data_IF_736898145114
#
_entry.id   IF_736898145114
#
_cell.length_a   1.000
_cell.length_b   1.000
_cell.length_c   1.000
_cell.angle_alpha   90.00
_cell.angle_beta   90.00
_cell.angle_gamma   90.00
#
_symmetry.space_group_name_H-M   'P 1'
#
loop_
_entity.id
_entity.type
_entity.pdbx_description
1 polymer ?
#
# COMPACT_ATOMS: atom_id res chain seq x y z
N UNK A 1 -12.62 27.45 -10.82
CA UNK A 1 -11.53 27.08 -9.48
C UNK A 1 -11.41 25.29 -9.00
N UNK A 2 -12.48 24.87 -8.56
CA UNK A 2 -12.65 23.41 -8.03
C UNK A 2 -11.93 21.93 -9.07
N UNK A 3 -12.89 22.85 -10.21
CA UNK A 3 -12.22 21.47 -11.63
C UNK A 3 -10.64 21.78 -12.11
N UNK A 4 -10.98 22.70 -12.05
CA UNK A 4 -9.02 23.00 -12.69
C UNK A 4 -8.05 22.56 -11.25
N UNK A 5 -8.11 22.64 -10.11
CA UNK A 5 -7.30 22.22 -8.94
C UNK A 5 -7.72 20.08 -9.18
N UNK A 6 -8.26 19.90 -9.40
CA UNK A 6 -8.92 18.11 -9.36
C UNK A 6 -7.78 17.96 -10.71
N UNK A 7 -7.76 18.72 -11.94
CA UNK A 7 -7.27 18.03 -13.32
C UNK A 7 -5.90 18.68 -12.98
N UNK A 8 -5.18 19.33 -12.45
CA UNK A 8 -4.34 19.65 -12.52
C UNK A 8 -3.14 18.53 -12.35
N UNK A 9 -3.19 17.82 -10.79
CA UNK A 9 -2.12 16.94 -10.85
C UNK A 9 -2.26 15.15 -12.07
N UNK A 10 -3.58 15.14 -12.52
CA UNK A 10 -3.25 14.21 -13.60
C UNK A 10 -2.84 14.61 -14.15
N UNK A 11 -3.67 15.61 -15.26
CA UNK A 11 -2.39 16.38 -16.28
C UNK A 11 -1.24 16.57 -15.87
N UNK A 12 -0.90 16.75 -15.31
CA UNK A 12 1.17 16.89 -14.66
C UNK A 12 1.94 15.80 -14.67
N UNK A 13 0.71 14.97 -14.11
CA UNK A 13 1.54 13.08 -13.94
C UNK A 13 1.50 12.77 -15.65
N UNK A 14 0.03 12.84 -16.39
CA UNK A 14 -0.34 12.54 -17.69
C UNK A 14 0.96 13.17 -18.74
N UNK A 15 1.12 14.04 -18.60
CA UNK A 15 2.42 15.46 -19.07
C UNK A 15 3.59 14.30 -19.02
N UNK A 16 4.20 14.21 -17.53
CA UNK A 16 5.54 13.80 -17.22
C UNK A 16 5.35 11.58 -17.80
N UNK A 17 4.66 11.23 -17.37
CA UNK A 17 4.53 10.15 -18.02
C UNK A 17 4.47 10.02 -19.76
N UNK A 18 4.14 11.00 -20.18
CA UNK A 18 4.23 10.86 -21.94
C UNK A 18 5.64 11.07 -22.48
N UNK A 19 6.11 12.21 -21.35
CA UNK A 19 7.45 12.63 -21.65
C UNK A 19 8.66 10.99 -21.54
N UNK A 20 8.42 10.60 -20.39
CA UNK A 20 9.27 9.10 -20.41
C UNK A 20 8.81 8.33 -21.52
N UNK A 21 7.62 8.19 -21.49
CA UNK A 21 6.69 7.26 -23.10
C UNK A 21 7.71 7.90 -24.30
N UNK A 22 7.87 9.15 -24.33
CA UNK A 22 8.54 9.50 -25.63
C UNK A 22 10.17 9.51 -25.61
N UNK A 23 10.88 9.57 -24.24
CA UNK A 23 12.10 9.26 -24.54
C UNK A 23 12.36 7.34 -24.74
N UNK A 24 11.69 6.62 -24.16
CA UNK A 24 11.52 5.38 -24.72
C UNK A 24 11.30 5.21 -25.94
N UNK A 25 10.14 5.85 -26.63
CA UNK A 25 9.94 5.37 -28.21
C UNK A 25 11.09 6.13 -29.00
N UNK A 26 11.57 7.09 -28.79
CA UNK A 26 12.52 7.66 -29.60
C UNK A 26 13.74 7.15 -29.56
N UNK A 27 13.98 6.14 -28.81
CA UNK A 27 15.32 5.39 -28.48
C UNK A 27 16.26 6.56 -27.72
N UNK A 28 16.31 7.12 -27.03
CA UNK A 28 16.63 8.36 -25.91
C UNK A 28 16.79 7.25 -24.57
N UNK A 29 17.04 6.11 -24.66
CA UNK A 29 17.48 4.91 -23.56
C UNK A 29 17.75 5.67 -21.87
N UNK A 30 18.94 6.06 -22.77
CA UNK A 30 20.19 6.50 -21.62
C UNK A 30 19.47 8.04 -20.90
N UNK A 31 18.80 8.83 -21.52
CA UNK A 31 18.03 9.64 -20.79
C UNK A 31 17.09 9.43 -19.67
N UNK A 32 16.24 8.39 -20.41
CA UNK A 32 15.10 7.65 -19.99
C UNK A 32 15.72 6.80 -18.53
N UNK A 33 16.93 6.16 -18.63
CA UNK A 33 17.24 5.80 -17.68
C UNK A 33 18.33 6.31 -16.71
N UNK A 34 18.44 7.82 -17.03
CA UNK A 34 19.23 8.50 -16.29
C UNK A 34 18.49 9.88 -15.42
N UNK A 35 17.01 9.66 -16.23
CA UNK A 35 15.63 10.09 -14.91
C UNK A 35 15.70 9.54 -14.01
N UNK A 36 15.32 8.61 -13.98
CA UNK A 36 14.76 7.54 -12.81
C UNK A 36 15.62 7.44 -11.57
N UNK A 37 17.03 7.05 -11.47
CA UNK A 37 17.47 7.20 -10.33
C UNK A 37 17.20 8.92 -9.59
N UNK A 38 17.36 10.00 -10.16
CA UNK A 38 16.88 11.17 -9.82
C UNK A 38 15.94 11.64 -9.48
N UNK A 39 14.69 10.21 -9.65
CA UNK A 39 13.34 10.36 -8.98
C UNK A 39 13.62 9.48 -8.22
N UNK A 40 14.65 8.76 -7.57
CA UNK A 40 14.47 7.79 -6.13
C UNK A 40 14.55 6.18 -7.04
N UNK A 41 14.12 5.92 -8.27
CA UNK A 41 14.05 4.67 -8.96
C UNK A 41 15.40 4.09 -9.82
N UNK A 42 15.48 2.80 -9.27
CA UNK A 42 16.19 2.08 -9.88
C UNK A 42 15.89 1.50 -10.95
N UNK A 43 15.99 1.53 -12.41
CA UNK A 43 15.96 1.09 -13.89
C UNK A 43 16.00 -0.45 -13.81
N UNK A 44 14.92 -0.79 -14.56
CA UNK A 44 15.98 -2.31 -14.43
C UNK A 44 16.09 -2.12 -16.60
N UNK A 45 16.75 -3.01 -17.57
CA UNK A 45 17.43 -3.31 -18.75
C UNK A 45 15.89 -2.45 -19.97
N UNK A 46 14.53 -2.84 -19.05
CA UNK A 46 13.47 -2.35 -20.01
C UNK A 46 12.23 -1.66 -19.15
N UNK A 47 11.46 -0.93 -19.36
CA UNK A 47 9.99 -0.92 -18.45
C UNK A 47 9.21 -2.10 -18.04
N UNK A 48 8.16 -1.71 -17.09
CA UNK A 48 7.53 -2.72 -17.06
C UNK A 48 7.64 -4.31 -16.84
N UNK A 49 8.67 -4.65 -15.78
CA UNK A 49 9.36 -5.63 -15.59
C UNK A 49 8.41 -6.97 -14.90
N UNK A 50 7.42 -6.08 -13.54
CA UNK A 50 6.39 -7.03 -12.67
C UNK A 50 5.42 -7.00 -14.02
N UNK A 51 4.86 -6.53 -15.21
CA UNK A 51 3.92 -6.85 -15.88
C UNK A 51 4.43 -7.79 -16.81
N UNK A 52 5.61 -7.75 -17.15
CA UNK A 52 6.61 -8.81 -18.12
C UNK A 52 6.21 -10.46 -16.92
N UNK A 53 6.89 -9.81 -16.01
CA UNK A 53 6.61 -11.16 -14.65
C UNK A 53 5.46 -12.42 -15.07
N UNK A 54 4.24 -11.12 -14.98
CA UNK A 54 2.69 -12.04 -14.90
C UNK A 54 2.59 -12.84 -16.41
N UNK A 55 2.64 -11.79 -17.51
CA UNK A 55 2.68 -12.24 -18.70
C UNK A 55 3.53 -13.67 -19.45
N UNK A 56 4.90 -13.24 -19.07
CA UNK A 56 5.88 -14.62 -18.74
C UNK A 56 5.01 -15.71 -18.08
N UNK A 57 4.92 -15.51 -16.82
CA UNK A 57 4.27 -16.74 -16.08
C UNK A 57 3.37 -17.27 -16.48
N UNK A 58 1.88 -16.26 -17.08
CA UNK A 58 1.15 -16.77 -17.82
C UNK A 58 1.60 -17.67 -18.96
N UNK A 59 2.27 -17.26 -20.00
CA UNK A 59 2.85 -17.51 -21.18
C UNK A 59 3.54 -19.48 -20.82
N UNK A 60 4.74 -19.66 -19.63
CA UNK A 60 4.84 -20.61 -19.50
C UNK A 60 3.97 -21.57 -18.93
N UNK A 61 2.86 -21.39 -18.06
CA UNK A 61 2.11 -22.29 -17.66
C UNK A 61 1.10 -22.79 -18.31
N UNK A 62 0.80 -21.76 -19.89
CA UNK A 62 0.01 -22.66 -20.59
C UNK A 62 0.84 -24.13 -21.61
N UNK A 63 2.29 -23.32 -21.41
CA UNK A 63 2.53 -24.66 -22.07
C UNK A 63 2.83 -25.98 -21.28
N UNK A 64 2.37 -26.02 -19.85
CA UNK A 64 2.62 -26.78 -19.10
C UNK A 64 4.00 -26.86 -18.20
N UNK A 65 4.46 -25.60 -17.93
CA UNK A 65 5.79 -25.57 -16.87
C UNK A 65 5.00 -24.98 -15.89
N UNK A 66 5.77 -25.41 -14.84
CA UNK A 66 5.31 -25.41 -13.26
C UNK A 66 6.57 -24.29 -12.97
N UNK A 67 5.66 -22.84 -13.12
CA UNK A 67 5.81 -21.86 -13.09
C UNK A 67 6.23 -21.72 -11.82
N UNK A 68 5.73 -22.29 -10.83
CA UNK A 68 6.32 -21.94 -9.25
C UNK A 68 7.32 -22.55 -9.29
N UNK A 69 8.07 -23.30 -9.40
CA UNK A 69 9.41 -23.97 -9.34
C UNK A 69 10.53 -22.68 -10.62
N UNK A 70 10.06 -22.56 -11.85
CA UNK A 70 11.09 -22.11 -12.76
C UNK A 70 10.49 -21.36 -13.70
N UNK A 71 10.45 -20.19 -14.13
CA UNK A 71 10.10 -19.34 -14.91
C UNK A 71 10.80 -18.90 -15.98
N UNK A 72 11.00 -20.00 -17.27
CA UNK A 72 12.20 -19.59 -18.15
C UNK A 72 11.28 -18.53 -19.34
N UNK A 73 10.91 -18.18 -19.23
CA UNK A 73 9.74 -16.78 -20.04
C UNK A 73 9.78 -15.80 -19.13
N UNK A 74 10.32 -15.90 -17.97
CA UNK A 74 10.61 -14.58 -17.46
C UNK A 74 12.14 -13.89 -17.82
N UNK A 75 12.52 -12.15 -18.05
CA UNK A 75 13.62 -12.00 -18.21
C UNK A 75 14.90 -12.17 -16.82
N UNK A 76 14.46 -12.45 -15.94
CA UNK A 76 15.12 -12.46 -14.59
C UNK A 76 14.96 -14.09 -14.20
N UNK A 77 14.08 -14.86 -15.16
CA UNK A 77 14.30 -16.60 -14.80
C UNK A 77 13.48 -16.31 -13.12
N UNK A 78 12.94 -15.72 -12.30
CA UNK A 78 11.93 -15.21 -11.44
C UNK A 78 11.05 -16.35 -11.21
N UNK A 79 11.05 -17.51 -10.59
CA UNK A 79 9.49 -18.44 -10.30
C UNK A 79 8.34 -17.18 -9.77
N UNK A 80 7.15 -17.77 -10.57
CA UNK A 80 6.06 -17.11 -10.28
C UNK A 80 5.87 -17.56 -8.10
N UNK A 81 5.44 -16.45 -7.86
CA UNK A 81 5.51 -15.94 -6.33
C UNK A 81 4.11 -15.48 -6.50
N UNK A 82 3.09 -15.18 -7.29
CA UNK A 82 1.60 -14.63 -7.15
C UNK A 82 0.24 -15.76 -7.33
N UNK A 83 -0.55 -15.14 -6.83
CA UNK A 83 -2.01 -16.15 -6.87
C UNK A 83 -2.29 -16.95 -8.15
N UNK A 84 -2.80 -17.81 -8.50
CA UNK A 84 -2.73 -19.35 -9.78
C UNK A 84 -3.55 -18.53 -10.95
N UNK A 85 -4.98 -17.72 -9.77
CA UNK A 85 -5.63 -17.10 -10.57
C UNK A 85 -5.10 -16.02 -11.78
N UNK A 86 -3.77 -15.63 -11.38
CA UNK A 86 -3.19 -14.94 -12.75
C UNK A 86 -3.03 -15.85 -14.16
N UNK A 87 -2.63 -17.51 -13.53
CA UNK A 87 -2.18 -18.13 -14.99
C UNK A 87 -3.39 -18.35 -15.32
N UNK A 88 -5.08 -18.31 -14.97
CA UNK A 88 -6.17 -18.55 -15.78
C UNK A 88 -6.76 -17.26 -15.99
N UNK A 89 -6.62 -16.19 -15.83
CA UNK A 89 -7.46 -14.59 -15.78
C UNK A 89 -6.80 -14.32 -17.28
N UNK A 90 -5.34 -14.59 -17.68
CA UNK A 90 -4.51 -13.48 -18.56
C UNK A 90 -4.97 -14.77 -19.81
N UNK A 91 -5.50 -13.73 -20.84
CA UNK A 91 -5.92 -13.98 -22.13
C UNK A 91 -4.86 -14.66 -22.83
N UNK A 92 -4.85 -16.40 -23.51
CA UNK A 92 -4.25 -16.68 -24.29
C UNK A 92 -3.89 -16.15 -25.25
N UNK A 93 -4.43 -14.98 -25.94
CA UNK A 93 -3.54 -14.00 -26.77
C UNK A 93 -2.68 -12.78 -26.21
N UNK A 94 -2.64 -13.09 -24.77
CA UNK A 94 -1.56 -12.18 -23.98
C UNK A 94 -0.38 -13.19 -23.80
N UNK A 95 0.90 -12.65 -24.41
CA UNK A 95 2.45 -13.54 -24.42
C UNK A 95 3.01 -12.25 -23.58
N UNK A 96 4.29 -12.71 -23.36
CA UNK A 96 5.50 -11.38 -22.89
C UNK A 96 5.56 -10.29 -24.17
N UNK A 97 4.88 -10.71 -25.48
CA UNK A 97 5.43 -9.82 -26.78
C UNK A 97 4.18 -8.52 -26.05
N UNK A 98 3.23 -8.53 -25.44
CA UNK A 98 2.16 -7.19 -25.36
C UNK A 98 2.51 -6.76 -24.36
N UNK A 99 3.87 -6.92 -23.53
CA UNK A 99 4.40 -6.13 -22.28
C UNK A 99 4.26 -5.18 -22.17
N UNK A 100 4.51 -4.00 -23.40
CA UNK A 100 4.66 -2.98 -23.35
C UNK A 100 3.07 -2.03 -23.50
N UNK A 101 2.30 -2.69 -23.90
CA UNK A 101 1.12 -1.58 -23.88
C UNK A 101 -0.06 -2.54 -22.93
N UNK A 102 0.08 -3.43 -22.50
CA UNK A 102 -0.38 -3.94 -21.58
C UNK A 102 -0.15 -3.11 -19.86
N UNK A 103 1.30 -2.38 -19.90
CA UNK A 103 2.06 -1.79 -18.83
C UNK A 103 1.76 -0.05 -19.16
N UNK A 104 1.41 -0.20 -20.17
CA UNK A 104 1.05 1.31 -20.71
C UNK A 104 -0.14 1.72 -20.32
N UNK A 105 -1.33 0.60 -20.94
CA UNK A 105 -2.79 0.39 -20.76
C UNK A 105 -3.03 0.59 -19.23
N UNK A 106 -2.73 -0.23 -18.46
CA UNK A 106 -2.35 -0.26 -16.62
C UNK A 106 -1.73 0.88 -16.38
N UNK A 107 -0.89 1.57 -16.42
CA UNK A 107 -0.16 2.81 -15.94
C UNK A 107 -1.18 4.13 -16.32
N UNK A 108 -1.56 4.23 -17.85
CA UNK A 108 -3.00 5.11 -18.38
C UNK A 108 -4.01 5.04 -17.35
N UNK A 109 -4.65 3.68 -16.88
CA UNK A 109 -5.49 3.70 -15.69
C UNK A 109 -5.43 4.24 -14.94
N UNK A 110 -4.50 3.83 -14.02
CA UNK A 110 -4.09 4.06 -12.91
C UNK A 110 -3.62 5.71 -12.63
N UNK A 111 -3.38 6.47 -13.46
CA UNK A 111 -2.96 7.46 -13.36
C UNK A 111 -4.66 8.83 -14.14
N UNK A 112 -5.09 7.79 -14.75
CA UNK A 112 -6.94 8.73 -15.08
C UNK A 112 -7.87 8.46 -13.94
N UNK A 113 -7.17 7.45 -12.67
CA UNK A 113 -7.83 6.94 -11.51
C UNK A 113 -7.77 8.30 -10.35
N UNK A 114 -6.69 8.93 -10.71
CA UNK A 114 -5.83 9.92 -9.72
C UNK A 114 -7.10 11.24 -9.75
N UNK A 115 -7.64 11.65 -10.62
CA UNK A 115 -8.95 12.54 -10.72
C UNK A 115 -9.89 12.36 -9.53
N UNK A 116 -10.19 10.94 -9.59
CA UNK A 116 -11.05 10.52 -8.41
C UNK A 116 -10.78 10.39 -6.89
N UNK A 117 -9.54 10.25 -6.72
CA UNK A 117 -8.64 9.46 -5.46
C UNK A 117 -8.09 11.31 -4.85
N UNK A 118 -7.47 11.42 -5.94
CA UNK A 118 -6.63 13.29 -5.83
C UNK A 118 -7.44 14.26 -5.90
N UNK A 119 -8.36 14.66 -4.07
CA UNK A 119 -9.25 16.00 -4.99
C UNK A 119 -8.74 17.45 -4.11
N UNK A 120 -7.80 17.74 -4.16
CA UNK A 120 -7.00 19.03 -3.75
C UNK A 120 -8.12 20.53 -4.09
N UNK A 121 -8.77 21.14 -2.86
CA UNK A 121 -9.26 22.20 -2.79
C UNK A 121 -8.59 23.83 -3.01
N UNK A 122 -7.32 23.82 -2.43
CA UNK A 122 -6.61 24.70 -2.26
C UNK A 122 -4.82 24.65 -2.51
N UNK A 123 -4.28 25.69 -3.34
CA UNK A 123 -3.21 25.82 -3.89
C UNK A 123 -1.91 24.70 -2.67
N UNK A 124 -2.26 24.85 -1.70
CA UNK A 124 -1.37 24.13 -0.55
C UNK A 124 -1.88 22.61 -0.72
N UNK A 125 -3.22 22.44 -1.09
CA UNK A 125 -3.25 20.51 -0.95
C UNK A 125 -2.94 19.85 -2.88
N UNK A 126 -2.77 20.79 -3.62
CA UNK A 126 -2.66 20.57 -4.85
C UNK A 126 -1.38 20.27 -4.54
N UNK A 127 -0.21 21.29 -3.92
CA UNK A 127 1.08 20.79 -3.56
C UNK A 127 1.72 19.52 -2.99
N UNK A 128 0.80 19.42 -1.98
CA UNK A 128 0.44 18.07 -0.79
C UNK A 128 0.38 16.63 -1.56
N UNK A 129 -0.53 16.66 -2.35
CA UNK A 129 -1.23 15.83 -2.92
C UNK A 129 -0.26 15.43 -4.23
N UNK A 130 0.12 16.42 -5.31
CA UNK A 130 0.80 16.60 -6.74
C UNK A 130 2.25 15.97 -5.99
N UNK A 131 3.01 16.42 -4.71
CA UNK A 131 3.89 15.66 -4.14
C UNK A 131 4.29 14.27 -4.28
N UNK A 132 2.81 13.76 -3.83
CA UNK A 132 2.49 12.49 -3.77
C UNK A 132 2.59 11.84 -4.55
N UNK A 133 1.91 12.13 -5.53
CA UNK A 133 1.71 11.41 -7.21
C UNK A 133 3.09 11.48 -7.90
N UNK A 134 3.57 12.33 -7.66
CA UNK A 134 5.12 12.29 -8.46
C UNK A 134 6.15 11.51 -8.00
N UNK A 135 5.86 11.23 -6.40
CA UNK A 135 6.99 10.38 -5.34
C UNK A 135 7.75 9.38 -6.27
N UNK A 136 8.58 8.60 -5.78
CA UNK A 136 9.44 7.62 -5.69
C UNK A 136 8.50 6.22 -5.73
N UNK A 137 8.19 5.96 -4.48
CA UNK A 137 7.14 5.29 -4.51
C UNK A 137 6.08 4.92 -6.05
N UNK A 138 5.37 6.38 -6.36
CA UNK A 138 4.48 5.87 -7.18
C UNK A 138 5.12 5.79 -8.67
N UNK A 139 6.16 6.40 -9.34
CA UNK A 139 7.34 6.56 -10.25
C UNK A 139 7.53 5.32 -10.63
N UNK A 140 7.98 4.26 -9.05
CA UNK A 140 8.40 3.12 -8.96
C UNK A 140 7.12 2.45 -9.56
N UNK A 141 6.38 2.57 -8.84
CA UNK A 141 4.73 1.02 -9.11
C UNK A 141 4.26 1.43 -11.10
N UNK A 142 4.82 2.32 -11.72
CA UNK A 142 4.31 2.81 -12.89
C UNK A 142 5.67 2.60 -13.66
N UNK A 143 6.51 2.80 -13.31
CA UNK A 143 8.01 1.77 -14.09
C UNK A 143 7.87 0.47 -14.44
N UNK A 144 7.18 -0.38 -13.31
CA UNK A 144 7.62 -1.73 -13.19
C UNK A 144 6.01 -2.21 -13.77
N UNK A 145 5.18 -1.26 -14.11
CA UNK A 145 3.55 -1.37 -14.60
C UNK A 145 3.57 -2.36 -13.28
N UNK A 146 3.63 -2.40 -11.81
CA UNK A 146 3.21 -3.09 -10.94
C UNK A 146 1.67 -3.94 -10.68
N UNK A 147 1.71 -5.43 -10.53
CA UNK A 147 0.04 -5.33 -10.43
C UNK A 147 -0.59 -4.77 -9.30
N UNK A 148 0.46 -4.19 -8.39
CA UNK A 148 -0.42 -3.46 -7.25
C UNK A 148 -1.40 -2.39 -7.86
N UNK A 149 -0.80 -1.86 -9.02
CA UNK A 149 -1.95 -0.54 -10.00
C UNK A 149 -3.21 -1.20 -10.24
N UNK A 150 -3.31 -2.52 -10.69
CA UNK A 150 -4.48 -3.54 -10.80
C UNK A 150 -5.38 -3.02 -9.41
N UNK A 151 -4.82 -3.76 -8.63
CA UNK A 151 -5.26 -3.71 -6.90
C UNK A 151 -5.90 -2.50 -6.48
N UNK A 152 -4.71 -1.88 -7.21
CA UNK A 152 -5.20 0.29 -6.60
C UNK A 152 -6.31 0.25 -6.91
N UNK A 153 -6.79 -0.15 -8.61
CA UNK A 153 -8.28 0.23 -8.87
C UNK A 153 -9.00 -0.16 -8.40
N UNK A 154 -9.15 -1.58 -8.27
CA UNK A 154 -9.98 -2.39 -7.86
C UNK A 154 -10.37 -1.69 -5.97
N UNK A 155 -9.68 -1.68 -5.60
CA UNK A 155 -9.75 -0.90 -4.01
C UNK A 155 -10.38 0.24 -3.95
N UNK A 156 -9.79 1.24 -5.25
CA UNK A 156 -10.46 2.38 -5.18
C UNK A 156 -11.95 2.64 -6.13
N UNK A 157 -12.38 1.64 -7.26
CA UNK A 157 -13.57 1.19 -7.43
C UNK A 157 -14.52 0.45 -5.59
N UNK A 158 -13.99 -0.16 -5.47
CA UNK A 158 -14.38 -0.91 -4.03
C UNK A 158 -15.22 0.53 -3.00
N UNK A 159 -14.22 1.29 -2.68
CA UNK A 159 -14.22 2.47 -1.54
C UNK A 159 -15.01 3.32 -2.38
N UNK A 160 -15.25 3.40 -3.54
CA UNK A 160 -16.24 4.25 -4.27
C UNK A 160 -17.88 3.44 -3.95
N UNK A 161 -17.91 2.17 -4.17
CA UNK A 161 -19.12 1.39 -3.91
C UNK A 161 -19.49 1.80 -2.47
N UNK A 162 -19.06 0.95 -2.01
CA UNK A 162 -18.45 1.41 0.29
C UNK A 162 -19.13 2.25 0.11
N UNK A 163 -18.91 3.30 -0.46
CA UNK A 163 -19.87 5.07 0.16
C UNK A 163 -21.39 5.23 -0.41
N UNK A 164 -21.55 4.25 -1.26
CA UNK A 164 -22.91 4.42 -2.00
C UNK A 164 -24.04 3.77 -0.87
N UNK A 165 -25.24 3.75 -1.22
CA UNK A 165 -26.47 2.61 -0.54
C UNK A 165 -26.46 1.06 -0.96
N UNK A 166 -26.75 0.90 -0.29
CA UNK A 166 -27.65 -0.77 -1.15
C UNK A 166 -28.11 -0.43 -2.32
N UNK A 167 -28.08 -1.33 -2.87
CA UNK A 167 -27.17 -2.83 -3.32
C UNK A 167 -26.03 -2.28 -3.17
N UNK A 168 -25.24 -1.43 -3.41
CA UNK A 168 -23.61 -0.79 -4.72
C UNK A 168 -22.51 -1.30 -3.34
N UNK A 169 -22.76 -1.23 -1.62
CA UNK A 169 -21.95 -0.87 -0.67
C UNK A 169 -22.02 -2.57 -0.39
N UNK A 170 -22.73 -3.74 -0.82
CA UNK A 170 -22.62 -5.11 -0.76
C UNK A 170 -22.03 -5.04 -1.68
N UNK A 171 -22.13 -5.16 -3.12
CA UNK A 171 -21.00 -4.87 -4.06
C UNK A 171 -19.49 -4.59 -3.99
N UNK A 172 -19.09 -3.83 -3.17
CA UNK A 172 -17.76 -3.33 -2.90
C UNK A 172 -17.16 -4.49 -2.43
N UNK A 173 -17.76 -5.56 -1.39
CA UNK A 173 -16.75 -6.55 -1.21
C UNK A 173 -16.68 -7.71 -1.49
N UNK A 174 -17.37 -7.65 -2.97
CA UNK A 174 -16.86 -8.77 -4.47
C UNK A 174 -15.62 -7.87 -4.39
N UNK A 175 -15.65 -6.46 -4.83
CA UNK A 175 -14.30 -6.39 -5.46
C UNK A 175 -13.10 -6.45 -4.54
N UNK A 176 -13.25 -6.43 -3.04
CA UNK A 176 -12.41 -6.48 -2.26
C UNK A 176 -11.91 -8.06 -2.22
N UNK A 177 -12.62 -8.80 -2.02
CA UNK A 177 -12.28 -10.64 -3.00
C UNK A 177 -11.98 -10.38 -3.86
N UNK A 178 -12.18 -10.28 -5.09
CA UNK A 178 -11.65 -10.35 -6.52
C UNK A 178 -10.13 -9.54 -6.14
N UNK A 179 -9.98 -8.46 -5.85
CA UNK A 179 -8.60 -8.15 -5.15
C UNK A 179 -7.97 -8.73 -4.47
N UNK A 180 -8.30 -9.08 -3.16
CA UNK A 180 -7.86 -10.26 -2.12
C UNK A 180 -7.54 -11.77 -3.15
N UNK A 181 -8.02 -11.90 -4.20
CA UNK A 181 -7.98 -13.66 -4.74
C UNK A 181 -6.83 -13.43 -5.91
N UNK A 182 -6.23 -11.44 -6.69
CA UNK A 182 -5.29 -11.85 -7.16
C UNK A 182 -4.00 -11.25 -6.11
N UNK A 183 -4.52 -10.70 -5.39
CA UNK A 183 -3.64 -10.94 -4.21
C UNK A 183 -3.61 -10.48 -3.33
N UNK A 184 -3.29 -11.12 -1.84
CA UNK A 184 -3.88 -11.89 -0.78
C UNK A 184 -4.01 -10.56 0.18
N UNK A 185 -3.33 -9.74 0.50
CA UNK A 185 -3.28 -8.31 1.24
C UNK A 185 -4.76 -7.59 1.35
N UNK A 186 -5.32 -7.31 0.27
CA UNK A 186 -7.00 -6.65 0.05
C UNK A 186 -7.86 -7.64 1.00
N UNK A 187 -7.48 -8.49 1.18
CA UNK A 187 -8.62 -9.52 1.69
C UNK A 187 -8.94 -8.64 3.48
N UNK A 188 -7.55 -8.19 3.69
CA UNK A 188 -8.04 -7.44 5.34
C UNK A 188 -9.28 -6.28 5.39
N UNK A 189 -9.49 -5.65 3.61
CA UNK A 189 -11.02 -4.94 3.82
C UNK A 189 -12.41 -5.68 4.14
N UNK A 190 -12.46 -7.10 4.42
CA UNK A 190 -13.82 -7.35 4.79
C UNK A 190 -13.64 -7.19 6.17
N UNK A 191 -13.07 -6.94 6.88
CA UNK A 191 -13.00 -6.15 8.43
C UNK A 191 -14.49 -5.09 8.01
N UNK A 192 -14.05 -4.77 7.46
CA UNK A 192 -15.39 -3.51 7.16
C UNK A 192 -16.50 -4.18 7.02
N UNK A 193 -16.87 -5.36 6.80
CA UNK A 193 -18.18 -5.86 6.98
C UNK A 193 -18.72 -5.63 8.39
N UNK A 194 -17.88 -5.69 9.40
CA UNK A 194 -17.98 -4.85 10.79
C UNK A 194 -18.86 -3.67 10.85
N UNK A 195 -19.32 -2.84 9.87
CA UNK A 195 -19.96 -1.28 9.82
C UNK A 195 -21.46 -1.90 8.91
N UNK A 196 -21.73 -3.44 8.91
CA UNK A 196 -22.93 -3.64 8.17
C UNK A 196 -23.40 -4.01 9.03
N UNK A 197 -25.24 -4.15 8.34
CA UNK A 197 -26.21 -4.82 9.80
C UNK A 197 -26.05 -6.26 10.12
N UNK A 198 -26.57 -7.01 10.70
CA UNK A 198 -25.90 -8.09 11.24
C UNK A 198 -26.38 -9.42 10.02
N UNK A 199 -27.50 -9.15 9.63
CA UNK A 199 -27.86 -9.92 8.49
C UNK A 199 -27.12 -9.78 7.09
N UNK A 200 -26.66 -8.73 6.97
CA UNK A 200 -25.92 -8.31 6.08
C UNK A 200 -24.27 -8.24 5.89
N UNK A 201 -23.90 -8.49 6.80
CA UNK A 201 -22.80 -8.82 7.19
C UNK A 201 -22.29 -10.33 7.67
N UNK A 202 -23.74 -11.30 8.04
CA UNK A 202 -23.89 -12.74 8.10
C UNK A 202 -23.66 -13.08 6.33
N UNK A 203 -24.42 -12.76 5.54
CA UNK A 203 -24.81 -13.25 4.09
C UNK A 203 -23.19 -12.53 3.39
N UNK A 204 -22.67 -11.29 3.45
CA UNK A 204 -21.49 -11.23 3.08
C UNK A 204 -20.24 -11.79 3.43
N UNK A 205 -20.31 -12.36 4.69
CA UNK A 205 -19.66 -13.01 5.24
C UNK A 205 -18.87 -14.55 4.79
N UNK A 206 -20.40 -14.92 4.50
CA UNK A 206 -20.88 -16.48 3.93
C UNK A 206 -20.44 -16.63 2.81
N UNK A 207 -20.84 -15.35 1.54
CA UNK A 207 -20.47 -15.35 0.47
C UNK A 207 -19.34 -15.07 -0.24
N UNK A 208 -18.57 -14.53 0.77
CA UNK A 208 -16.84 -14.16 0.94
C UNK A 208 -16.43 -15.80 1.33
N UNK A 209 -16.68 -15.78 2.22
CA UNK A 209 -16.34 -17.20 3.09
C UNK A 209 -15.85 -18.59 1.79
N UNK A 210 -17.05 -18.69 1.51
CA UNK A 210 -17.37 -19.72 0.55
C UNK A 210 -16.67 -19.54 -0.79
N UNK A 211 -16.39 -18.23 -1.76
CA UNK A 211 -15.55 -18.23 -2.54
C UNK A 211 -14.00 -18.59 -1.95
N UNK A 212 -13.68 -18.18 -0.89
CA UNK A 212 -11.99 -18.46 -0.24
C UNK A 212 -12.17 -19.91 -0.13
N UNK A 213 -12.82 -20.29 0.30
CA UNK A 213 -13.12 -22.00 0.09
C UNK A 213 -13.12 -22.77 -0.35
N UNK A 214 -14.00 -22.09 -2.01
CA UNK A 214 -13.74 -22.63 -3.44
C UNK A 214 -12.42 -22.63 -3.71
N UNK A 215 -12.17 -21.56 -3.94
CA UNK A 215 -10.69 -20.77 -4.27
C UNK A 215 -9.49 -21.83 -3.84
N UNK A 216 -9.63 -22.03 -2.27
CA UNK A 216 -8.64 -22.76 -1.50
C UNK A 216 -8.44 -24.19 -2.07
N UNK A 217 -9.90 -24.66 -2.17
CA UNK A 217 -10.03 -26.06 -2.45
C UNK A 217 -9.52 -26.48 -4.15
N UNK A 218 -9.78 -25.39 -5.25
CA UNK A 218 -9.83 -25.58 -6.46
C UNK A 218 -8.10 -25.23 -6.75
N UNK A 219 -7.49 -24.48 -6.12
CA UNK A 219 -5.73 -24.49 -6.50
C UNK A 219 -4.89 -24.73 -5.25
N UNK A 220 -5.47 -25.69 -4.42
CA UNK A 220 -5.00 -26.10 -3.38
C UNK A 220 -2.73 -26.66 -3.19
N UNK A 221 -2.59 -27.22 -4.38
CA UNK A 221 -1.64 -27.79 -4.87
C UNK A 221 -0.82 -26.58 -5.05
N UNK A 222 -1.16 -25.45 -5.95
CA UNK A 222 -0.69 -24.37 -7.04
C UNK A 222 -0.26 -23.35 -5.33
N UNK A 223 -1.78 -22.89 -4.35
CA UNK A 223 -1.01 -22.52 -3.19
C UNK A 223 0.07 -22.85 -2.29
N UNK A 224 0.22 -24.14 -2.22
CA UNK A 224 1.17 -24.30 -1.53
C UNK A 224 2.73 -24.12 -1.90
N UNK A 225 2.66 -24.45 -3.13
CA UNK A 225 4.11 -23.75 -3.88
C UNK A 225 3.73 -23.14 -3.71
N UNK A 226 3.00 -21.74 -4.16
CA UNK A 226 3.56 -20.47 -3.97
C UNK A 226 4.15 -20.07 -2.79
N UNK A 227 3.46 -20.21 -1.83
CA UNK A 227 3.71 -20.11 -0.37
C UNK A 227 4.93 -20.48 -0.26
N UNK A 228 5.29 -21.58 -0.49
CA UNK A 228 6.94 -21.58 -0.13
C UNK A 228 8.01 -21.36 -1.21
N UNK A 229 7.60 -20.50 -2.16
CA UNK A 229 7.96 -19.90 -2.97
C UNK A 229 8.28 -18.61 -2.85
N UNK A 230 7.40 -17.88 -1.71
CA UNK A 230 7.59 -16.72 -1.23
C UNK A 230 9.05 -16.24 -1.10
N UNK A 231 10.27 -15.33 -1.06
CA UNK A 231 11.33 -15.30 -0.45
C UNK A 231 11.04 -15.06 0.71
N UNK A 232 12.13 -15.40 1.31
CA UNK A 232 12.11 -14.46 2.55
C UNK A 232 12.83 -13.00 2.76
N UNK A 233 13.02 -12.81 3.27
CA UNK A 233 13.15 -10.81 3.69
C UNK A 233 14.71 -11.08 2.79
N UNK A 234 15.49 -10.44 1.68
CA UNK A 234 16.55 -10.82 1.51
C UNK A 234 17.38 -9.86 1.88
N UNK A 235 16.87 -9.04 2.56
CA UNK A 235 17.22 -7.67 3.06
C UNK A 235 16.93 -6.51 3.91
N UNK A 236 16.79 -6.45 5.06
CA UNK A 236 16.24 -5.53 6.17
C UNK A 236 16.89 -3.92 5.48
N UNK A 237 17.64 -3.86 4.63
CA UNK A 237 18.18 -2.43 4.41
C UNK A 237 17.87 -2.00 3.29
N UNK A 238 16.63 -2.36 2.47
CA UNK A 238 16.63 -2.03 1.29
C UNK A 238 15.31 -0.96 1.02
N UNK A 239 14.77 -0.70 0.06
CA UNK A 239 13.47 0.42 -0.55
C UNK A 239 11.96 -0.60 0.47
N UNK A 240 12.43 -1.78 0.53
CA UNK A 240 10.56 -2.08 1.86
C UNK A 240 10.36 -1.91 3.00
N UNK A 241 9.16 -1.97 3.10
CA UNK A 241 8.74 -1.16 4.44
C UNK A 241 8.23 -2.63 5.17
N UNK A 242 8.39 -3.25 6.77
CA UNK A 242 7.69 -3.95 7.50
C UNK A 242 7.58 -3.79 8.91
N UNK A 243 6.62 -3.94 9.82
CA UNK A 243 7.48 -4.08 11.47
C UNK A 243 8.37 -5.22 11.30
N UNK A 244 8.78 -5.91 10.58
CA UNK A 244 10.35 -6.68 10.72
C UNK A 244 11.70 -6.02 10.54
N UNK A 245 11.67 -5.09 9.68
CA UNK A 245 12.81 -4.26 9.41
C UNK A 245 13.72 -3.78 10.16
N UNK A 246 13.11 -3.16 11.46
CA UNK A 246 13.71 -2.47 12.39
C UNK A 246 14.62 -3.81 13.75
N UNK A 247 13.55 -4.58 13.92
CA UNK A 247 13.46 -5.56 14.81
C UNK A 247 15.44 -6.12 14.55
N UNK A 248 14.56 -7.00 13.02
CA UNK A 248 15.57 -7.99 12.47
C UNK A 248 16.64 -7.47 11.63
N UNK A 249 16.69 -5.73 11.37
CA UNK A 249 17.89 -5.34 10.81
C UNK A 249 18.67 -5.14 11.75
N UNK A 250 18.33 -4.17 13.08
CA UNK A 250 18.99 -3.75 14.42
C UNK A 250 19.67 -5.08 14.84
N UNK A 251 18.83 -6.24 15.18
CA UNK A 251 19.56 -7.32 15.33
C UNK A 251 21.09 -7.95 14.15
N UNK A 252 20.48 -7.88 13.10
CA UNK A 252 21.11 -8.32 11.84
C UNK A 252 22.81 -7.32 11.81
N UNK A 253 23.34 -6.28 12.10
CA UNK A 253 23.87 -5.20 12.59
C UNK A 253 24.68 -5.78 13.56
N UNK A 254 24.07 -6.13 14.37
CA UNK A 254 24.97 -5.97 16.08
C UNK A 254 25.32 -7.76 16.75
N UNK A 255 24.76 -8.59 15.95
CA UNK A 255 25.00 -9.89 16.44
C UNK A 255 25.15 -11.03 15.55
N UNK A 256 26.14 -12.14 15.57
CA UNK A 256 25.76 -13.23 15.10
C UNK A 256 24.92 -14.52 16.00
N UNK A 257 24.06 -15.67 14.91
CA UNK A 257 23.85 -16.53 16.23
C UNK A 257 22.60 -16.09 16.77
N UNK A 258 22.53 -16.59 17.63
CA UNK A 258 21.38 -17.17 18.99
C UNK A 258 20.73 -15.97 19.12
N UNK A 259 22.02 -15.14 19.64
CA UNK A 259 21.66 -13.44 19.94
C UNK A 259 21.13 -12.42 19.57
N UNK A 260 20.87 -13.08 17.95
CA UNK A 260 20.61 -12.05 17.05
C UNK A 260 18.39 -12.57 17.01
N UNK A 261 17.99 -13.66 17.49
CA UNK A 261 16.42 -13.96 17.54
C UNK A 261 16.24 -13.44 18.59
N UNK A 262 16.96 -13.84 19.82
CA UNK A 262 16.57 -13.11 21.11
C UNK A 262 16.46 -11.43 21.24
N UNK A 263 17.45 -10.83 20.13
CA UNK A 263 17.25 -8.91 20.44
C UNK A 263 16.55 -8.91 19.53
N UNK A 264 15.85 -9.60 18.13
CA UNK A 264 15.41 -9.27 17.52
C UNK A 264 13.51 -9.25 17.93
N UNK A 265 13.57 -10.36 18.72
CA UNK A 265 12.24 -10.38 19.28
C UNK A 265 11.93 -9.68 20.76
N UNK A 266 12.94 -9.16 21.13
CA UNK A 266 12.89 -8.41 22.42
C UNK A 266 12.63 -6.89 21.95
N UNK A 267 13.31 -6.65 20.69
CA UNK A 267 12.80 -5.08 19.85
C UNK A 267 11.38 -5.06 19.72
N UNK A 268 11.15 -6.11 19.04
CA UNK A 268 10.05 -6.17 18.10
C UNK A 268 8.88 -6.02 19.52
N UNK A 269 8.97 -6.90 20.75
CA UNK A 269 7.96 -6.65 21.67
C UNK A 269 7.82 -5.24 22.40
N UNK A 270 8.65 -5.06 22.57
CA UNK A 270 9.33 -3.27 22.67
C UNK A 270 8.73 -2.17 21.71
N UNK A 271 9.00 -2.64 20.67
CA UNK A 271 8.34 -1.74 19.92
C UNK A 271 6.75 -2.05 19.47
N UNK A 272 6.15 -2.95 19.73
CA UNK A 272 5.09 -3.70 19.75
C UNK A 272 4.18 -2.42 21.35
N UNK A 273 4.63 -3.18 21.84
CA UNK A 273 4.42 -2.53 23.42
C UNK A 273 4.03 -0.85 23.56
N UNK A 274 5.11 -0.01 22.91
CA UNK A 274 5.24 1.48 22.76
C UNK A 274 3.69 1.46 21.62
N UNK A 275 3.70 0.61 20.62
CA UNK A 275 2.69 0.95 19.58
C UNK A 275 1.56 0.90 20.29
N UNK A 276 1.09 -0.21 20.63
CA UNK A 276 -0.35 -0.56 20.99
C UNK A 276 -0.36 0.96 22.48
N UNK A 277 0.07 1.52 23.20
CA UNK A 277 0.44 2.48 24.47
C UNK A 277 0.02 4.03 23.52
N UNK A 278 0.95 4.03 22.42
CA UNK A 278 0.61 5.00 21.41
C UNK A 278 -0.68 4.89 20.86
N UNK A 279 -1.26 3.99 20.10
CA UNK A 279 -2.47 3.47 19.76
C UNK A 279 -3.81 4.18 20.69
N UNK A 280 -3.50 3.50 21.97
CA UNK A 280 -4.37 4.43 22.96
C UNK A 280 -4.52 5.44 22.77
N UNK A 281 -3.87 6.09 23.16
CA UNK A 281 -3.39 7.75 23.29
C UNK A 281 -4.22 8.49 22.39
N UNK A 282 -3.49 8.12 20.90
CA UNK A 282 -4.29 8.48 19.93
C UNK A 282 -5.47 8.34 19.60
N UNK A 283 -6.41 7.13 19.67
CA UNK A 283 -7.87 6.93 20.29
C UNK A 283 -8.33 8.23 21.07
N UNK A 284 -7.85 8.04 22.75
CA UNK A 284 -8.58 9.45 22.88
C UNK A 284 -8.14 10.76 22.80
N UNK A 285 -6.87 11.05 21.87
CA UNK A 285 -6.67 12.16 21.33
C UNK A 285 -8.34 12.12 20.06
N UNK A 286 -8.35 11.17 19.15
CA UNK A 286 -9.17 11.49 18.48
C UNK A 286 -10.93 11.14 18.82
N UNK A 287 -11.00 10.98 20.24
CA UNK A 287 -12.07 10.88 20.92
C UNK A 287 -12.68 12.13 21.27
N UNK A 288 -12.05 13.29 21.14
CA UNK A 288 -12.51 14.55 21.53
C UNK A 288 -12.80 15.39 20.43
N UNK A 289 -13.02 15.05 19.25
CA UNK A 289 -13.57 15.40 17.80
C UNK A 289 -14.51 14.75 17.14
N UNK A 290 -15.52 15.23 16.59
CA UNK A 290 -16.81 14.48 15.83
C UNK A 290 -16.28 14.73 14.32
N UNK A 291 -15.56 13.44 14.03
CA UNK A 291 -15.21 13.23 12.28
C UNK A 291 -16.54 12.41 11.77
N UNK A 292 -16.22 13.24 10.63
CA UNK A 292 -17.16 12.79 9.16
C UNK A 292 -17.25 11.90 8.62
N UNK A 293 -17.14 10.79 9.32
CA UNK A 293 -16.60 9.08 8.37
C UNK A 293 -18.06 9.30 7.27
N UNK A 294 -18.90 10.33 6.96
CA UNK A 294 -19.68 9.95 5.70
C UNK A 294 -18.63 10.51 4.61
N UNK A 295 -17.91 11.54 4.59
CA UNK A 295 -17.40 12.34 3.39
C UNK A 295 -16.49 10.51 2.30
N UNK A 296 -16.42 10.83 1.38
CA UNK A 296 -15.78 9.55 0.21
C UNK A 296 -14.06 9.82 0.46
N UNK A 297 -13.67 10.87 0.86
CA UNK A 297 -12.59 11.14 1.26
C UNK A 297 -12.02 10.18 2.51
N UNK A 298 -12.96 10.32 2.98
CA UNK A 298 -12.44 9.67 4.41
C UNK A 298 -12.79 7.90 4.36
N UNK A 299 -13.57 7.26 3.89
CA UNK A 299 -13.53 6.05 3.24
C UNK A 299 -12.30 5.72 2.46
N UNK A 300 -12.00 6.13 1.76
CA UNK A 300 -10.70 6.38 1.30
C UNK A 300 -8.91 6.36 2.45
N UNK A 301 -9.22 7.06 3.29
CA UNK A 301 -8.12 7.14 4.78
C UNK A 301 -8.85 5.84 5.17
N UNK A 302 -9.90 5.45 5.58
CA UNK A 302 -9.92 4.24 6.08
C UNK A 302 -9.27 3.03 5.52
N UNK A 303 -9.64 2.69 3.85
CA UNK A 303 -9.22 1.72 3.17
C UNK A 303 -7.45 1.73 2.79
N UNK A 304 -7.10 2.54 2.30
CA UNK A 304 -6.08 2.98 2.34
C UNK A 304 -5.20 2.90 3.73
N UNK A 305 -5.32 3.16 4.82
CA UNK A 305 -4.93 3.35 6.19
C UNK A 305 -4.60 1.96 6.77
N UNK A 306 -5.88 0.71 6.16
CA UNK A 306 -6.21 -0.26 7.11
C UNK A 306 -5.45 -1.18 5.77
N UNK A 307 -5.00 -0.80 4.49
CA UNK A 307 -4.06 -2.18 3.66
C UNK A 307 -2.03 -1.95 4.04
N UNK A 308 -2.19 -0.28 4.14
CA UNK A 308 -1.01 0.25 4.65
C UNK A 308 -0.45 -0.29 5.92
N UNK A 309 -1.58 -0.29 6.82
CA UNK A 309 -0.96 -1.11 8.63
C UNK A 309 -1.11 -2.62 8.03
N UNK A 310 -1.94 -3.01 7.43
CA UNK A 310 -1.72 -4.70 6.96
C UNK A 310 -1.10 -5.20 6.67
N UNK A 311 -0.53 -4.59 5.40
CA UNK A 311 0.99 -5.21 4.41
C UNK A 311 2.20 -4.63 5.57
N UNK A 312 2.46 -3.60 6.46
CA UNK A 312 3.98 -3.53 7.52
C UNK A 312 3.56 -4.74 8.21
N UNK A 313 2.48 -5.10 8.94
CA UNK A 313 2.60 -6.07 9.77
C UNK A 313 2.57 -7.60 9.00
N UNK A 314 1.90 -7.79 8.23
CA UNK A 314 2.30 -9.11 7.53
C UNK A 314 3.49 -9.50 7.05
N UNK A 315 3.83 -8.76 6.55
CA UNK A 315 5.30 -9.23 5.63
C UNK A 315 6.36 -7.63 5.46
N UNK A 316 7.61 -8.41 4.71
CA UNK A 316 8.35 -7.26 3.73
C UNK A 316 7.17 -6.78 2.20
N UNK A 317 7.78 -5.78 2.19
CA UNK A 317 6.93 -4.98 1.08
C UNK A 317 7.47 -4.17 0.02
N UNK A 318 7.59 -4.29 -1.51
CA UNK A 318 8.32 -3.74 -1.90
C UNK A 318 7.86 -1.81 -1.70
N UNK A 319 9.09 -1.01 -1.83
CA UNK A 319 8.50 0.56 -1.35
C UNK A 319 7.07 1.03 -2.76
N UNK A 320 7.10 0.16 -4.14
CA UNK A 320 5.98 0.61 -4.66
C UNK A 320 4.79 0.31 -4.17
N UNK A 321 4.34 -0.52 -3.28
CA UNK A 321 3.56 -1.22 -2.59
C UNK A 321 2.55 0.65 -1.65
N UNK A 322 4.09 1.84 -1.57
CA UNK A 322 2.94 2.46 -1.03
C UNK A 322 2.49 3.82 -1.97
N UNK A 323 1.60 3.34 -2.78
CA UNK A 323 0.80 4.14 -3.54
C UNK A 323 -0.62 4.00 -2.98
N UNK A 324 -0.62 2.62 -2.04
CA UNK A 324 -1.79 2.48 -1.19
C UNK A 324 -1.84 3.69 0.05
N UNK A 325 -0.74 4.55 0.19
CA UNK A 325 -1.06 5.61 0.93
C UNK A 325 -1.99 7.17 -0.02
N UNK A 326 -1.60 6.88 -0.85
CA UNK A 326 -2.36 8.12 -2.04
C UNK A 326 -3.78 8.45 -1.65
N UNK A 327 -4.97 7.32 -1.56
CA UNK A 327 -6.18 7.15 -0.62
C UNK A 327 -5.55 7.81 0.58
N UNK A 328 -5.02 7.38 1.57
CA UNK A 328 -5.01 7.60 2.68
C UNK A 328 -4.69 8.66 3.08
N UNK A 329 -3.72 9.79 2.48
CA UNK A 329 -2.86 10.92 2.01
C UNK A 329 -4.40 12.12 1.72
N UNK A 330 -5.24 11.44 1.23
CA UNK A 330 -6.33 12.52 0.42
C UNK A 330 -7.31 12.38 1.54
N UNK A 331 -7.39 11.48 2.39
CA UNK A 331 -8.51 11.67 3.41
C UNK A 331 -8.07 12.53 4.71
N UNK A 332 -6.20 12.34 4.70
CA UNK A 332 -5.96 13.10 5.51
C UNK A 332 -5.87 14.54 5.67
N UNK A 333 -5.61 15.14 4.29
CA UNK A 333 -5.64 16.26 4.11
C UNK A 333 -7.28 16.67 3.87
N UNK A 334 -8.48 15.94 3.77
CA UNK A 334 -9.65 16.34 3.77
C UNK A 334 -9.84 16.47 5.46
N UNK A 335 -9.67 15.35 5.78
CA UNK A 335 -10.01 15.59 7.58
C UNK A 335 -9.18 16.81 8.45
N UNK A 336 -7.84 17.17 7.78
CA UNK A 336 -7.29 17.97 9.05
C UNK A 336 -7.97 19.21 8.42
N UNK A 337 -8.79 19.60 7.50
CA UNK A 337 -9.54 20.88 7.12
C UNK A 337 -10.38 21.08 7.56
N UNK A 338 -11.12 20.01 8.37
CA UNK A 338 -12.42 19.95 8.81
C UNK A 338 -12.24 20.06 10.32
N UNK A 339 -11.17 19.57 11.03
CA UNK A 339 -10.94 19.24 12.73
C UNK A 339 -10.58 20.69 12.74
N UNK A 340 -11.66 21.20 14.01
CA UNK A 340 -11.91 22.20 15.23
C UNK A 340 -10.51 22.15 16.22
N UNK A 341 -10.68 20.56 16.77
CA UNK A 341 -9.36 20.94 17.95
C UNK A 341 -8.12 20.61 17.44
N UNK A 342 -6.40 21.89 17.96
CA UNK A 342 -5.67 21.90 18.00
C UNK A 342 -4.79 20.57 17.68
N UNK A 343 -4.91 20.23 18.72
CA UNK A 343 -4.42 18.77 18.90
C UNK A 343 -4.46 17.58 17.54
N UNK A 344 -5.31 17.59 17.52
CA UNK A 344 -5.86 16.35 16.23
C UNK A 344 -5.67 16.83 14.92
N UNK A 345 -6.05 18.19 14.80
CA UNK A 345 -5.19 19.10 13.85
C UNK A 345 -4.05 18.73 13.30
N UNK A 346 -3.00 18.85 14.55
CA UNK A 346 -1.63 18.99 14.31
C UNK A 346 -0.76 16.93 14.24
N UNK A 347 -1.37 16.62 14.78
CA UNK A 347 -1.21 14.97 14.97
C UNK A 347 -2.21 15.06 12.89
N UNK A 348 -2.91 15.32 12.76
CA UNK A 348 -3.47 15.00 10.89
C UNK A 348 -2.32 15.73 9.94
N UNK A 349 -1.78 16.83 10.75
CA UNK A 349 -0.21 17.78 10.10
C UNK A 349 1.08 16.72 10.29
N UNK A 350 1.34 16.07 11.41
CA UNK A 350 2.33 15.07 11.52
C UNK A 350 1.74 13.83 10.57
N UNK A 351 0.60 13.34 10.27
CA UNK A 351 0.64 12.06 9.49
C UNK A 351 0.88 12.40 8.08
N UNK A 352 0.37 13.83 7.66
CA UNK A 352 0.66 14.53 6.32
C UNK A 352 2.07 14.30 5.84
N UNK A 353 2.92 15.08 6.95
CA UNK A 353 4.68 15.28 6.61
C UNK A 353 5.28 13.56 6.86
N UNK A 354 4.70 12.63 7.64
CA UNK A 354 5.43 10.99 7.67
C UNK A 354 5.13 10.35 6.57
N UNK A 355 3.65 10.77 5.50
CA UNK A 355 3.46 9.95 4.78
C UNK A 355 4.50 10.58 3.31
N UNK A 356 4.42 12.13 2.94
CA UNK A 356 5.55 12.65 2.26
C UNK A 356 6.75 11.99 2.66
N UNK A 357 7.36 12.28 3.65
CA UNK A 357 8.25 11.45 3.99
C UNK A 357 8.77 10.12 3.55
N UNK A 358 8.06 8.75 3.77
CA UNK A 358 7.87 7.72 3.80
C UNK A 358 8.08 7.90 2.10
N UNK A 359 6.97 8.53 1.25
CA UNK A 359 6.86 8.39 -0.25
C UNK A 359 8.11 8.96 -0.91
N UNK A 360 9.43 9.79 -0.27
CA UNK A 360 10.17 10.27 -0.82
C UNK A 360 11.23 9.93 -0.11
N UNK A 361 11.21 8.69 0.28
CA UNK A 361 12.65 8.39 1.41
C UNK A 361 13.33 7.99 0.43
N UNK A 362 13.41 7.05 -0.43
CA UNK A 362 14.06 6.74 -1.19
C UNK A 362 15.20 7.45 -1.90
N UNK A 363 14.57 8.65 -2.50
CA UNK A 363 15.27 10.10 -3.24
C UNK A 363 16.45 10.39 -1.58
N UNK A 364 15.72 10.41 -0.59
CA UNK A 364 16.46 10.83 0.53
C UNK A 364 17.70 10.18 0.87
N UNK A 365 17.19 8.84 0.72
CA UNK A 365 18.39 7.96 0.54
C UNK A 365 19.62 7.55 0.04
N UNK A 366 19.69 8.17 -1.37
CA UNK A 366 20.21 8.06 -2.67
C UNK A 366 21.01 9.60 -2.32
N UNK A 367 20.01 10.53 -2.02
CA UNK A 367 20.97 11.78 -1.56
C UNK A 367 21.87 11.65 -0.56
N UNK A 368 21.88 11.28 0.40
CA UNK A 368 22.13 10.98 1.33
C UNK A 368 23.69 10.31 0.90
N UNK A 369 23.39 9.16 0.34
CA UNK A 369 24.61 8.09 0.22
C UNK A 369 25.74 9.13 -0.97
N UNK A 370 24.99 10.22 -2.11
CA UNK A 370 25.67 10.55 -2.96
C UNK A 370 26.71 11.77 -1.89
N UNK A 371 26.04 12.46 -1.05
CA UNK A 371 26.64 13.02 -0.20
C UNK A 371 28.30 12.64 0.57
N UNK A 372 27.81 10.94 1.35
CA UNK A 372 28.55 11.18 1.94
C UNK A 372 29.41 9.74 1.33
N UNK A 373 29.13 8.93 0.27
CA UNK A 373 30.28 8.86 0.05
C UNK A 373 31.43 8.93 -0.66
N UNK A 374 31.37 10.10 -0.90
CA UNK A 374 32.60 10.24 -1.73
C UNK A 374 34.35 10.75 -0.67
N UNK A 375 33.41 11.08 0.96
CA UNK A 375 34.06 11.09 2.28
C UNK A 375 34.98 10.23 2.30
N UNK A 376 36.36 10.22 2.28
CA UNK A 376 37.62 9.31 2.75
C UNK A 376 37.47 8.97 4.30
N UNK A 377 36.22 8.10 4.62
CA UNK A 377 36.21 7.58 6.05
C UNK A 377 35.88 6.36 5.98
N UNK A 378 36.47 5.33 6.76
CA UNK A 378 36.35 4.04 6.60
C UNK A 378 34.99 4.35 8.32
N UNK A 379 33.58 4.26 7.70
CA UNK A 379 32.42 4.19 8.79
C UNK A 379 31.72 5.20 8.88
N UNK A 380 31.98 6.59 8.66
CA UNK A 380 31.04 7.80 8.32
C UNK A 380 29.64 7.74 7.41
N UNK A 381 29.85 7.06 6.12
CA UNK A 381 28.57 6.80 5.30
C UNK A 381 28.25 5.48 5.92
N UNK A 382 28.60 4.75 6.61
CA UNK A 382 27.71 3.40 6.86
C UNK A 382 26.87 3.80 8.29
N UNK A 383 27.75 4.87 9.07
CA UNK A 383 26.89 5.36 10.66
C UNK A 383 25.83 6.65 9.78
N UNK A 384 26.10 6.95 9.11
CA UNK A 384 24.76 8.07 8.25
C UNK A 384 23.58 7.36 7.67
N UNK A 385 23.84 6.37 7.01
CA UNK A 385 23.14 5.71 6.43
C UNK A 385 21.90 4.62 7.16
N UNK A 386 23.06 4.24 8.31
CA UNK A 386 22.20 3.51 9.59
C UNK A 386 21.35 4.13 10.54
N UNK A 387 21.68 5.49 10.87
CA UNK A 387 21.04 6.81 11.71
C UNK A 387 19.76 7.03 10.42
N UNK A 388 19.90 7.38 9.07
CA UNK A 388 18.75 7.50 8.41
C UNK A 388 17.83 6.31 8.60
N UNK A 389 17.87 5.12 8.18
CA UNK A 389 17.23 3.69 8.38
C UNK A 389 17.22 3.34 9.43
N UNK A 390 17.51 3.50 10.34
CA UNK A 390 16.52 3.53 11.97
C UNK A 390 15.82 4.57 12.12
N UNK A 391 15.98 6.48 11.61
CA UNK A 391 14.89 7.37 11.63
C UNK A 391 13.60 6.88 10.52
N UNK A 392 13.96 6.17 9.60
CA UNK A 392 13.11 5.91 8.61
C UNK A 392 12.20 4.94 9.14
N UNK A 393 12.91 3.91 9.92
CA UNK A 393 11.62 2.40 10.19
C UNK A 393 11.30 3.17 11.32
N UNK A 394 11.49 4.11 12.01
CA UNK A 394 10.86 4.63 13.22
C UNK A 394 9.27 5.52 12.89
N UNK A 395 9.26 5.88 11.67
CA UNK A 395 8.60 7.29 10.86
C UNK A 395 7.63 6.26 10.34
N UNK A 396 7.99 4.57 10.18
CA UNK A 396 7.00 4.33 9.26
C UNK A 396 6.22 3.06 10.57
N UNK A 397 6.79 3.14 11.74
CA UNK A 397 6.03 2.59 12.89
C UNK A 397 4.88 3.49 13.46
N UNK A 398 5.05 4.67 13.67
CA UNK A 398 4.18 5.89 14.01
C UNK A 398 3.23 5.96 13.40
N UNK A 399 3.54 6.13 11.68
CA UNK A 399 2.27 6.18 10.39
C UNK A 399 1.69 5.06 10.79
N UNK A 400 2.01 4.04 11.11
CA UNK A 400 1.19 2.60 11.02
C UNK A 400 0.40 2.31 12.14
N UNK A 401 0.70 2.78 13.30
CA UNK A 401 -0.02 3.34 14.32
C UNK A 401 -1.23 4.25 14.19
N UNK A 402 -0.89 5.69 13.92
CA UNK A 402 -1.61 6.46 13.62
C UNK A 402 -2.76 5.96 12.82
N UNK A 403 -2.05 5.51 11.58
CA UNK A 403 -3.45 4.77 10.46
C UNK A 403 -4.12 4.12 11.59
N UNK A 404 -3.86 2.94 11.96
CA UNK A 404 -4.74 1.92 12.53
C UNK A 404 -5.58 2.76 13.63
N UNK A 405 -4.84 3.86 14.72
CA UNK A 405 -5.52 4.58 15.44
C UNK A 405 -6.73 5.14 14.76
N UNK A 406 -6.56 5.87 13.25
CA UNK A 406 -8.07 6.11 12.33
C UNK A 406 -8.75 5.15 12.01
N UNK A 407 -8.60 3.68 11.62
CA UNK A 407 -9.23 3.02 11.61
C UNK A 407 -10.20 2.46 12.35
N UNK A 408 -9.18 2.02 13.72
CA UNK A 408 -10.46 1.52 14.72
C UNK A 408 -11.38 2.51 15.59
N UNK A 409 -11.00 4.04 15.53
CA UNK A 409 -11.61 4.96 15.51
C UNK A 409 -13.34 4.69 14.49
N UNK A 410 -13.09 4.38 13.57
CA UNK A 410 -13.84 4.43 12.63
C UNK A 410 -14.65 3.10 12.93
N UNK A 411 -13.68 2.20 12.64
CA UNK A 411 -14.78 0.42 13.10
C UNK A 411 -15.57 0.70 14.76
N UNK A 412 -15.24 1.56 15.57
CA UNK A 412 -15.83 1.76 16.92
C UNK A 412 -16.55 1.89 16.72
N UNK A 413 -17.11 3.00 16.18
CA UNK A 413 -18.86 3.41 16.06
C UNK A 413 -19.30 2.90 14.96
N UNK A 414 -19.38 1.41 14.90
CA UNK A 414 -20.57 0.50 14.27
C UNK A 414 -21.27 0.18 14.89
N UNK A 415 -22.45 -0.26 14.30
CA UNK A 415 -23.85 -0.95 15.09
C UNK A 415 -22.98 -2.12 15.58
N UNK A 416 -21.89 -3.18 15.52
CA UNK A 416 -21.51 -4.30 16.60
C UNK A 416 -21.24 -3.89 17.63
N UNK A 417 -20.38 -2.79 17.74
CA UNK A 417 -19.60 -2.19 18.88
C UNK A 417 -20.90 -1.89 20.21
N UNK A 418 -22.10 -1.73 19.77
CA UNK A 418 -22.86 -1.78 21.18
C UNK A 418 -23.67 -2.63 21.60
N UNK A 419 -23.22 -3.92 20.86
CA UNK A 419 -23.70 -5.31 20.94
C UNK A 419 -22.81 -6.03 22.06
N UNK A 420 -21.30 -5.71 22.24
CA UNK A 420 -20.22 -5.85 23.29
C UNK A 420 -20.19 -4.91 23.94
N UNK A 421 -20.52 -3.93 24.22
CA UNK A 421 -20.55 -2.29 24.95
C UNK A 421 -21.69 -2.21 25.79
N UNK A 422 -22.76 -3.04 26.09
CA UNK A 422 -23.49 -3.23 27.15
C UNK A 422 -22.79 -3.63 28.45
N UNK A 423 -21.94 -3.14 28.73
CA UNK A 423 -21.50 -2.63 29.80
C UNK A 423 -23.22 -2.82 31.29
N UNK A 424 -22.83 -3.76 31.98
CA UNK A 424 -24.31 -3.68 32.97
C UNK A 424 -24.34 -2.39 33.76
N UNK A 425 -25.21 -1.33 33.30
CA UNK A 425 -25.46 -0.42 34.33
C UNK A 425 -26.26 0.82 33.71
N UNK A 426 -25.95 1.60 32.07
CA UNK A 426 -27.33 2.28 31.58
C UNK A 426 -28.53 2.33 31.74
N UNK A 427 -29.09 3.36 32.53
CA UNK A 427 -30.18 3.45 33.26
C UNK A 427 -31.17 3.66 31.19
N UNK A 428 -32.14 2.32 31.34
CA UNK A 428 -33.52 2.84 30.52
C UNK A 428 -33.94 3.85 30.75
N UNK A 429 -33.89 4.88 29.08
CA UNK A 429 -34.66 6.08 29.14
C UNK A 429 -36.21 5.71 29.56
N UNK A 430 -36.56 6.35 30.41
CA UNK A 430 -37.97 6.19 31.23
C UNK A 430 -39.08 6.99 29.91
N UNK A 431 -40.01 6.62 30.32
CA UNK A 431 -40.76 6.80 28.80
C UNK A 431 -41.78 7.71 29.60
N UNK A 432 -41.90 9.00 28.70
CA UNK A 432 -43.20 9.82 29.12
C UNK A 432 -43.58 10.34 27.72
#
# INVERSE_FOLDING_TARGET
MRLAYRLAIPIGVLCLYAIMVGLWLSGAHSLYFGVLPLLGVEPFSFPFLDTHAILAAAECGRQGIEVYLSNPCDALGRPHAYSPLWLTIVPGSLGTGATGWVGASLDLVFLLSLIVVLRPRTGRELLILGAAAVSPMTVYALERANNDLLIFLLVVCGAMLFSLPRPYRLFSYGLFVAAGLLKYYPLVLLILVARERPRDAGVTAAAAGFTLILFGLAFYSELKTALASIPAASSYFTDAFSARNLPFGFAEALAGGADRILIAVSLLSALSGLAVARMIRTLRLLGREQLDWAAGETQFLVIGGLLVAACFLAGQNIAYRGILLLPALSGLVCFRRSIKDREVRRFCGQMIAAVLFVMWEELFRRALHAIVSPVPGEGLSSRAEVFFWIGRELVWWWLVVGLAALVLSFLRRSPFAGIFGKTVGDPTPSAA
#
